data_IF_074660919131
#
_entry.id   IF_074660919131
#
_cell.length_a   1.000
_cell.length_b   1.000
_cell.length_c   1.000
_cell.angle_alpha   90.00
_cell.angle_beta   90.00
_cell.angle_gamma   90.00
#
_symmetry.space_group_name_H-M   'P 1'
#
loop_
_entity.id
_entity.type
_entity.pdbx_description
1 polymer ?
#
# COMPACT_ATOMS: atom_id res chain seq x y z
N UNK A 1 13.08 -7.89 27.70
CA UNK A 1 11.75 -6.91 27.28
C UNK A 1 10.72 -7.28 27.19
N UNK A 2 9.43 -7.42 27.77
CA UNK A 2 8.31 -7.45 27.19
C UNK A 2 7.58 -6.61 25.55
N UNK A 3 7.70 -7.43 24.58
CA UNK A 3 7.33 -7.18 23.68
C UNK A 3 6.21 -6.18 23.61
N UNK A 4 6.48 -4.97 23.29
CA UNK A 4 4.87 -3.81 22.96
C UNK A 4 4.05 -3.93 21.91
N UNK A 5 2.74 -4.84 22.19
CA UNK A 5 2.34 -5.52 21.49
C UNK A 5 1.65 -3.76 20.98
N UNK A 6 1.09 -3.85 19.72
CA UNK A 6 0.54 -2.69 18.85
C UNK A 6 -0.91 -3.18 18.54
N UNK A 7 -1.70 -2.33 19.20
CA UNK A 7 -3.36 -2.24 18.88
C UNK A 7 -3.86 -1.43 17.77
N UNK A 8 -5.09 -1.78 17.45
CA UNK A 8 -6.34 -1.22 16.63
C UNK A 8 -7.37 -1.53 17.40
N UNK A 9 -8.08 0.02 17.84
CA UNK A 9 -9.66 0.04 18.06
C UNK A 9 -10.35 -0.19 16.80
N UNK A 10 -11.03 -1.51 16.51
CA UNK A 10 -12.04 -0.87 15.56
C UNK A 10 -13.07 -0.88 15.85
N UNK A 11 -13.84 0.71 15.48
CA UNK A 11 -15.14 1.00 15.57
C UNK A 11 -15.88 0.42 14.38
N UNK A 12 -16.39 -0.67 14.35
CA UNK A 12 -17.72 -1.16 13.47
C UNK A 12 -18.49 -0.03 12.97
N UNK A 13 -19.34 -0.07 11.76
CA UNK A 13 -19.83 0.82 11.22
C UNK A 13 -21.71 0.46 12.23
N UNK A 14 -21.86 -0.81 12.49
CA UNK A 14 -23.19 -1.49 13.11
C UNK A 14 -22.84 -2.16 14.05
N UNK A 15 -21.47 -2.41 14.63
CA UNK A 15 -20.72 -3.54 15.77
C UNK A 15 -20.10 -2.63 17.03
N UNK A 16 -20.35 -3.77 18.16
CA UNK A 16 -19.51 -3.63 18.95
C UNK A 16 -17.56 -3.02 18.93
N UNK A 17 -17.79 -2.14 19.37
CA UNK A 17 -15.96 -1.88 19.56
C UNK A 17 -14.92 -3.13 19.74
N UNK A 18 -13.76 -3.29 18.99
CA UNK A 18 -13.49 -4.37 19.47
C UNK A 18 -11.54 -3.88 19.45
N UNK A 19 -10.85 -4.71 19.86
CA UNK A 19 -9.61 -4.72 19.77
C UNK A 19 -8.72 -5.62 18.76
N UNK A 20 -8.13 -5.11 17.55
CA UNK A 20 -7.29 -6.02 16.56
C UNK A 20 -5.82 -5.67 17.11
N UNK A 21 -5.05 -6.76 17.45
CA UNK A 21 -3.59 -7.23 17.78
C UNK A 21 -3.17 -6.92 16.53
N UNK A 22 -1.95 -5.96 16.54
CA UNK A 22 -1.20 -5.83 15.89
C UNK A 22 -0.03 -6.90 15.38
N UNK A 23 0.46 -8.22 14.68
CA UNK A 23 1.30 -8.44 14.60
C UNK A 23 2.44 -7.47 14.08
N UNK A 24 3.59 -7.61 14.72
CA UNK A 24 5.12 -6.60 14.53
C UNK A 24 6.13 -7.91 13.78
N UNK A 25 6.55 -7.65 12.64
CA UNK A 25 7.55 -8.18 12.07
C UNK A 25 9.20 -7.36 12.72
N UNK A 26 9.72 -7.78 12.62
CA UNK A 26 11.46 -7.43 12.58
C UNK A 26 11.77 -6.66 11.33
N UNK A 27 12.64 -5.50 11.29
CA UNK A 27 12.73 -4.50 10.23
C UNK A 27 12.05 -3.02 10.22
N UNK A 28 12.47 -2.48 9.33
CA UNK A 28 12.44 -1.12 9.17
C UNK A 28 10.95 -0.88 8.42
N UNK A 29 9.97 0.51 8.79
CA UNK A 29 8.82 0.40 8.31
C UNK A 29 7.59 -0.41 8.83
N UNK A 30 7.70 -0.91 9.81
CA UNK A 30 7.19 -2.13 10.60
C UNK A 30 6.60 -3.49 10.54
N UNK A 31 7.95 -3.55 9.47
CA UNK A 31 8.12 -4.54 8.99
C UNK A 31 8.49 -4.82 7.59
N UNK A 32 7.22 -3.98 7.09
CA UNK A 32 7.66 -3.81 5.79
C UNK A 32 8.95 -4.02 4.56
N UNK A 33 10.10 -3.87 5.18
CA UNK A 33 11.21 -3.48 4.74
C UNK A 33 11.63 -4.61 4.04
N UNK A 34 11.88 -5.87 5.08
CA UNK A 34 12.54 -7.51 4.30
C UNK A 34 11.86 -7.80 3.64
N UNK A 35 10.11 -7.76 3.38
CA UNK A 35 9.15 -8.44 2.27
C UNK A 35 9.53 -7.53 1.19
N UNK A 36 9.58 -6.31 1.25
CA UNK A 36 10.04 -5.69 -0.27
C UNK A 36 11.22 -5.87 -0.93
N UNK A 37 12.49 -5.97 0.12
CA UNK A 37 13.49 -6.80 -0.39
C UNK A 37 13.78 -8.02 -0.96
N UNK A 38 12.70 -8.87 -0.16
CA UNK A 38 13.00 -10.17 -0.57
C UNK A 38 12.09 -10.84 -1.74
N UNK A 39 10.82 -9.25 -2.35
CA UNK A 39 10.21 -9.49 -3.50
C UNK A 39 11.23 -9.01 -4.71
N UNK A 40 12.00 -7.79 -4.75
CA UNK A 40 13.00 -7.34 -5.43
C UNK A 40 13.73 -8.19 -5.69
N UNK A 41 14.60 -8.89 -4.29
CA UNK A 41 16.12 -9.34 -4.78
C UNK A 41 16.19 -10.73 -3.92
N UNK A 42 15.30 -11.39 -3.44
CA UNK A 42 14.87 -13.02 -3.06
C UNK A 42 15.25 -13.78 -4.34
N UNK A 43 15.51 -15.02 -3.98
CA UNK A 43 15.41 -16.34 -4.96
C UNK A 43 14.09 -16.76 -5.21
N UNK A 44 13.22 -17.41 -4.56
CA UNK A 44 11.52 -17.47 -4.51
C UNK A 44 11.09 -16.51 -3.56
N UNK A 45 10.16 -16.70 -4.62
CA UNK A 45 8.78 -15.55 -3.96
C UNK A 45 8.12 -16.77 -2.98
N UNK A 46 7.75 -16.24 -2.27
CA UNK A 46 6.67 -16.72 -1.09
C UNK A 46 5.47 -16.51 -1.87
N UNK A 47 4.84 -16.99 -1.68
CA UNK A 47 3.22 -16.96 -1.52
C UNK A 47 2.22 -15.74 -0.75
N UNK A 48 1.87 -14.87 -2.18
CA UNK A 48 1.49 -13.49 -1.35
C UNK A 48 -0.32 -13.31 -1.62
N UNK A 49 -0.54 -14.12 -0.70
CA UNK A 49 -2.11 -13.91 -0.09
C UNK A 49 -2.94 -12.56 -0.43
N UNK A 50 -1.79 -11.53 -0.12
CA UNK A 50 -2.22 -10.21 0.03
C UNK A 50 -1.94 -9.36 -1.32
N UNK A 51 -1.53 -10.14 -2.06
CA UNK A 51 -0.83 -8.79 -3.47
C UNK A 51 -0.38 -7.59 -3.11
N UNK A 52 0.51 -7.43 -1.62
CA UNK A 52 1.68 -6.98 -1.19
C UNK A 52 2.41 -6.30 -2.03
N UNK A 53 2.72 -7.13 -3.35
CA UNK A 53 4.01 -6.93 -4.07
C UNK A 53 3.40 -6.28 -5.27
N UNK A 54 3.87 -5.18 -5.51
CA UNK A 54 3.37 -4.06 -6.75
C UNK A 54 4.06 -4.85 -8.08
N UNK A 55 3.16 -4.44 -9.10
CA UNK A 55 3.97 -5.12 -10.07
C UNK A 55 4.11 -3.62 -11.07
N UNK A 56 4.62 -3.60 -12.30
CA UNK A 56 5.11 -2.40 -12.86
C UNK A 56 3.78 -1.57 -13.46
N UNK A 57 2.64 -2.26 -13.51
CA UNK A 57 1.84 -1.28 -13.98
C UNK A 57 0.98 -0.76 -12.59
N UNK A 58 1.46 -1.28 -11.18
CA UNK A 58 0.91 -0.82 -9.69
C UNK A 58 1.85 0.75 -9.69
N UNK A 59 3.10 0.66 -10.04
CA UNK A 59 3.90 1.74 -10.04
C UNK A 59 3.91 2.93 -10.92
N UNK A 60 2.94 2.22 -12.27
CA UNK A 60 2.83 3.40 -13.30
C UNK A 60 1.68 4.15 -12.58
N UNK A 61 0.68 3.39 -12.49
CA UNK A 61 -0.53 4.10 -11.69
C UNK A 61 -0.69 4.86 -10.39
N UNK A 62 0.63 4.78 -9.46
CA UNK A 62 1.30 5.20 -8.28
C UNK A 62 1.88 6.64 -8.82
N UNK A 63 2.80 6.38 -9.78
CA UNK A 63 2.74 7.73 -10.15
C UNK A 63 2.13 8.76 -10.97
N UNK A 64 1.42 8.23 -11.83
CA UNK A 64 0.15 8.63 -12.60
C UNK A 64 -0.87 9.84 -11.15
N UNK A 65 -1.27 9.41 -10.40
CA UNK A 65 -2.39 9.57 -9.44
C UNK A 65 -1.06 11.11 -8.75
N UNK A 66 0.15 11.13 -8.85
CA UNK A 66 1.00 12.19 -8.46
C UNK A 66 1.11 13.35 -9.69
N UNK A 67 1.07 12.76 -10.66
CA UNK A 67 0.81 14.21 -12.07
C UNK A 67 -0.50 14.29 -12.40
N UNK A 68 -1.71 13.54 -12.10
CA UNK A 68 -3.30 13.72 -12.18
C UNK A 68 -3.32 15.18 -11.14
N UNK A 69 -2.96 14.62 -9.74
CA UNK A 69 -3.10 15.54 -8.62
C UNK A 69 -2.39 16.69 -9.14
N UNK A 70 -1.41 17.02 -9.98
CA UNK A 70 -0.98 18.18 -10.10
C UNK A 70 -1.45 19.05 -11.25
N UNK A 71 -2.05 18.01 -12.27
CA UNK A 71 -2.88 18.62 -13.04
C UNK A 71 -4.30 19.36 -12.32
N UNK A 72 -4.70 18.78 -11.57
CA UNK A 72 -5.84 18.64 -10.78
C UNK A 72 -5.55 20.39 -9.78
N UNK A 73 -4.84 20.23 -9.10
CA UNK A 73 -4.57 21.66 -8.82
C UNK A 73 -4.54 22.78 -9.27
N UNK A 74 -3.26 22.97 -10.13
CA UNK A 74 -3.36 23.79 -11.29
C UNK A 74 -4.75 24.32 -12.35
N UNK A 75 -5.43 22.87 -12.63
CA UNK A 75 -6.73 23.56 -13.48
C UNK A 75 -7.69 23.68 -12.53
N UNK A 76 -7.60 23.50 -11.50
CA UNK A 76 -8.80 23.70 -10.04
C UNK A 76 -9.97 22.46 -10.85
N UNK A 77 -9.71 21.49 -11.56
CA UNK A 77 -10.56 20.76 -12.33
C UNK A 77 -10.27 18.99 -11.64
N UNK A 78 -11.39 18.10 -11.32
CA UNK A 78 -10.69 16.64 -11.58
C UNK A 78 -10.31 15.85 -13.01
N UNK A 79 -9.33 15.37 -12.60
CA UNK A 79 -8.29 15.03 -13.89
C UNK A 79 -8.48 13.22 -13.79
N UNK A 80 -8.99 12.82 -14.87
CA UNK A 80 -8.97 11.02 -14.87
C UNK A 80 -7.71 10.86 -15.48
N UNK A 81 -6.96 9.67 -14.90
CA UNK A 81 -5.69 8.86 -15.24
C UNK A 81 -5.61 8.65 -16.83
N UNK A 82 -6.54 8.25 -17.21
CA UNK A 82 -7.41 8.00 -18.65
C UNK A 82 -7.01 9.51 -19.86
N UNK A 83 -7.33 10.35 -19.29
CA UNK A 83 -7.01 12.15 -19.50
C UNK A 83 -5.43 12.01 -20.21
N UNK A 84 -4.23 11.03 -19.37
CA UNK A 84 -3.07 11.58 -19.14
C UNK A 84 -2.53 10.62 -20.09
N UNK A 85 -2.44 9.21 -20.17
CA UNK A 85 -1.92 8.57 -20.85
C UNK A 85 -3.34 7.24 -21.21
N UNK A 86 -3.00 6.62 -22.79
CA UNK A 86 -3.80 5.02 -22.91
C UNK A 86 -2.51 3.93 -22.88
N UNK A 87 -3.03 2.86 -22.29
CA UNK A 87 -2.49 1.98 -22.46
C UNK A 87 -3.25 0.73 -22.05
N UNK A 88 -3.37 -0.17 -22.72
CA UNK A 88 -3.88 -1.47 -22.35
C UNK A 88 -3.68 -2.28 -21.61
N UNK A 89 -3.91 -2.87 -20.34
CA UNK A 89 -3.70 -3.68 -19.22
C UNK A 89 -3.83 -5.19 -19.56
#
# INVERSE_FOLDING_TARGET
GAAVLQSIQLYSMFGEPYEVIVEQEAGGHGGGDPRLLDDLFGEAKEEDPWNRAATHVDGILSILTGIAANHSIASGKAVAIDELVSFTV
#
